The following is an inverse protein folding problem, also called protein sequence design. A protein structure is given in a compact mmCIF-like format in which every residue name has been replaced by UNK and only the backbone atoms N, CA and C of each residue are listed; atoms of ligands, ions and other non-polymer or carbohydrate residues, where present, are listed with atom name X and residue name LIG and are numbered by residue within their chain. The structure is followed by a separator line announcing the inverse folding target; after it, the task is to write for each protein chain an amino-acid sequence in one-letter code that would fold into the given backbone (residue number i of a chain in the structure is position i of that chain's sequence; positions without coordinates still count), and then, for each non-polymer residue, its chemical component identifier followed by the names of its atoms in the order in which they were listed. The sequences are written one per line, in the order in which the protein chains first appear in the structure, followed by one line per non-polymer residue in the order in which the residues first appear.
data_IF_291809865138
#
_entry.id   IF_291809865138
#
_cell.length_a   1.000
_cell.length_b   1.000
_cell.length_c   1.000
_cell.angle_alpha   90.00
_cell.angle_beta   90.00
_cell.angle_gamma   90.00
#
_symmetry.space_group_name_H-M   'P 1'
#
loop_
_entity.id
_entity.type
_entity.pdbx_description
1 polymer ?
#
# COMPACT_ATOMS: atom_id res chain seq x y z
N UNK A 1 33.27 -31.36 23.46
CA UNK A 1 33.89 -30.06 22.73
C UNK A 1 32.55 -29.41 22.84
N UNK A 2 32.51 -27.78 22.77
CA UNK A 2 31.26 -26.98 22.96
C UNK A 2 32.08 -26.22 21.73
N UNK A 3 31.41 -26.01 20.30
CA UNK A 3 31.23 -25.15 19.17
C UNK A 3 30.06 -24.13 19.09
N UNK A 4 29.88 -23.17 19.17
CA UNK A 4 29.19 -21.94 19.19
C UNK A 4 29.63 -21.70 17.99
N UNK A 5 28.67 -21.76 17.17
CA UNK A 5 28.24 -20.58 15.42
C UNK A 5 28.03 -19.55 16.02
N UNK A 6 29.10 -18.51 15.66
CA UNK A 6 28.11 -16.97 15.64
C UNK A 6 27.44 -16.92 14.29
N UNK A 7 26.43 -16.41 13.89
CA UNK A 7 25.54 -16.19 12.92
C UNK A 7 26.13 -14.55 12.82
N UNK A 8 27.05 -14.64 11.92
CA UNK A 8 27.07 -12.65 11.10
C UNK A 8 25.77 -12.97 10.37
N UNK A 9 25.34 -11.75 10.56
CA UNK A 9 23.97 -11.67 9.93
C UNK A 9 24.79 -10.29 8.61
N UNK A 10 24.45 -10.65 7.20
CA UNK A 10 24.83 -9.60 6.18
C UNK A 10 24.24 -8.74 6.17
N UNK A 11 24.60 -7.56 5.64
CA UNK A 11 23.98 -5.94 6.03
C UNK A 11 23.15 -6.67 4.86
N UNK A 12 22.15 -5.96 5.10
CA UNK A 12 20.78 -4.97 4.23
C UNK A 12 21.54 -4.11 2.89
N UNK A 13 21.37 -4.02 1.64
CA UNK A 13 22.26 -3.29 0.64
C UNK A 13 21.99 -2.18 0.83
N UNK A 14 20.60 -1.57 1.62
CA UNK A 14 19.93 -0.10 1.56
C UNK A 14 20.80 0.18 2.63
N UNK A 15 21.08 -0.44 4.12
CA UNK A 15 21.86 -0.13 5.09
C UNK A 15 23.75 0.29 4.38
N UNK A 16 24.08 -0.27 3.68
CA UNK A 16 25.08 -0.18 2.65
C UNK A 16 25.27 1.10 1.61
N UNK A 17 23.92 1.36 1.38
CA UNK A 17 23.68 2.45 0.56
C UNK A 17 23.93 3.85 1.39
N UNK A 18 23.26 3.76 2.43
CA UNK A 18 23.26 4.82 3.99
C UNK A 18 24.51 5.25 4.13
N UNK A 19 25.57 4.22 4.45
CA UNK A 19 27.13 4.15 4.63
C UNK A 19 27.62 5.09 3.31
N UNK A 20 27.45 4.60 2.10
CA UNK A 20 27.82 4.92 0.84
C UNK A 20 27.68 6.65 0.79
N UNK A 21 26.22 7.08 1.06
CA UNK A 21 26.11 8.87 1.07
C UNK A 21 26.75 9.59 1.95
N UNK A 22 27.09 8.96 3.57
CA UNK A 22 27.51 9.40 4.55
C UNK A 22 29.07 9.70 4.82
N UNK A 23 29.59 8.64 3.75
CA UNK A 23 30.87 9.03 3.20
C UNK A 23 31.31 9.73 2.33
N UNK A 24 30.45 10.02 1.04
CA UNK A 24 30.47 10.84 0.11
C UNK A 24 30.72 12.30 0.27
N UNK A 25 29.92 12.40 1.82
CA UNK A 25 29.85 13.94 2.34
C UNK A 25 31.48 14.61 3.18
N UNK A 26 32.03 13.40 2.87
CA UNK A 26 33.48 13.79 3.62
C UNK A 26 34.78 13.63 2.80
N UNK A 27 35.28 13.71 1.62
CA UNK A 27 36.19 13.68 0.85
C UNK A 27 35.83 13.75 -0.72
N UNK A 28 36.83 15.00 -0.72
CA UNK A 28 37.42 15.37 -2.08
C UNK A 28 38.85 15.01 -2.63
N UNK A 29 39.56 13.45 -3.45
CA UNK A 29 40.16 14.24 -4.26
C UNK A 29 40.50 12.62 -4.59
N UNK A 30 40.80 12.77 -6.13
CA UNK A 30 41.79 11.98 -7.16
C UNK A 30 41.32 10.59 -7.75
N UNK A 31 41.27 10.70 -8.43
CA UNK A 31 41.71 10.29 -9.88
C UNK A 31 41.70 8.49 -10.17
N UNK A 32 41.42 8.18 -11.48
CA UNK A 32 41.32 7.11 -12.47
C UNK A 32 41.87 5.56 -12.21
N UNK A 33 40.88 4.41 -12.29
CA UNK A 33 41.23 3.40 -13.26
C UNK A 33 40.21 2.85 -13.52
N UNK A 34 40.11 2.06 -15.14
CA UNK A 34 39.62 1.58 -15.75
C UNK A 34 39.36 -0.14 -15.64
N UNK A 35 38.12 -0.41 -16.22
CA UNK A 35 37.26 -1.62 -16.28
C UNK A 35 36.71 -2.17 -15.24
N UNK A 36 35.51 -2.61 -15.06
CA UNK A 36 35.10 -4.10 -15.14
C UNK A 36 33.10 -3.86 -15.39
N UNK A 37 32.60 -3.61 -16.68
CA UNK A 37 30.98 -3.90 -16.59
C UNK A 37 30.77 -5.84 -16.02
N UNK A 38 29.85 -6.15 -15.66
CA UNK A 38 28.80 -6.58 -16.30
C UNK A 38 27.47 -6.31 -16.09
N UNK A 39 26.58 -5.39 -17.70
CA UNK A 39 24.92 -5.38 -16.99
C UNK A 39 24.19 -5.76 -16.38
N UNK A 40 23.61 -5.14 -15.71
CA UNK A 40 22.48 -5.50 -14.96
C UNK A 40 21.29 -4.33 -15.23
N UNK A 41 20.08 -4.53 -16.59
CA UNK A 41 19.50 -3.69 -16.61
C UNK A 41 18.58 -3.85 -15.36
N UNK A 42 18.91 -2.16 -15.27
CA UNK A 42 17.88 -1.59 -14.36
C UNK A 42 17.17 -1.28 -14.93
N UNK A 43 15.43 -1.41 -14.76
CA UNK A 43 14.13 -0.73 -14.91
C UNK A 43 14.29 0.82 -14.44
N UNK A 44 14.69 1.78 -15.35
CA UNK A 44 14.76 2.98 -14.50
C UNK A 44 12.92 3.25 -15.24
N UNK A 45 12.31 4.29 -13.64
CA UNK A 45 11.12 4.34 -14.06
C UNK A 45 11.00 5.73 -14.69
N UNK A 46 11.20 6.02 -15.73
CA UNK A 46 11.17 7.16 -16.92
C UNK A 46 9.83 7.41 -17.18
N UNK A 47 9.68 9.17 -16.70
CA UNK A 47 8.51 10.00 -16.62
C UNK A 47 7.83 10.15 -17.87
N UNK A 48 6.48 9.79 -18.60
CA UNK A 48 6.18 10.33 -19.97
C UNK A 48 4.42 11.30 -19.47
N UNK A 49 4.88 12.42 -19.30
CA UNK A 49 3.52 13.44 -19.54
C UNK A 49 2.91 13.54 -21.28
N UNK A 50 2.09 13.98 -21.37
CA UNK A 50 1.16 14.05 -22.17
C UNK A 50 0.51 13.17 -23.46
N UNK A 51 -0.70 13.22 -23.10
CA UNK A 51 -1.72 13.24 -24.68
C UNK A 51 -3.33 14.11 -23.70
N UNK A 52 -3.40 15.21 -24.17
CA UNK A 52 -4.38 16.32 -24.24
C UNK A 52 -4.73 15.80 -25.58
N UNK A 53 -6.42 15.48 -25.30
CA UNK A 53 -7.42 16.08 -26.10
C UNK A 53 -8.59 16.19 -25.75
N UNK A 54 -9.40 17.43 -25.25
CA UNK A 54 -10.84 17.92 -25.32
C UNK A 54 -11.59 17.27 -25.21
N UNK A 55 -12.49 16.75 -24.20
CA UNK A 55 -14.49 16.83 -24.30
C UNK A 55 -14.95 17.48 -23.20
N UNK A 56 -15.75 18.53 -23.85
CA UNK A 56 -16.25 19.52 -22.87
C UNK A 56 -17.86 19.05 -22.43
N UNK A 57 -18.45 19.36 -21.45
CA UNK A 57 -19.19 18.79 -20.13
C UNK A 57 -21.07 18.92 -20.58
N UNK A 58 -22.26 17.41 -20.59
CA UNK A 58 -23.14 17.76 -19.60
C UNK A 58 -23.57 16.62 -19.05
N UNK A 59 -24.35 16.80 -18.51
CA UNK A 59 -25.38 16.25 -16.79
C UNK A 59 -25.37 16.70 -15.64
N UNK A 60 -26.06 17.04 -15.82
CA UNK A 60 -26.41 18.27 -14.10
C UNK A 60 -26.79 16.76 -13.15
N UNK A 61 -26.92 16.20 -12.20
CA UNK A 61 -27.21 15.60 -11.10
C UNK A 61 -27.36 16.63 -9.79
N UNK A 62 -28.70 17.24 -9.68
CA UNK A 62 -28.98 17.41 -8.02
C UNK A 62 -28.64 16.46 -7.37
N UNK A 63 -28.18 16.94 -6.16
CA UNK A 63 -28.22 16.78 -5.07
C UNK A 63 -28.56 17.37 -4.04
N UNK A 64 -29.94 17.54 -3.18
CA UNK A 64 -30.42 18.24 -1.68
C UNK A 64 -29.73 18.13 -0.97
N UNK A 65 -29.69 19.62 -0.52
CA UNK A 65 -28.86 19.52 0.93
C UNK A 65 -30.11 19.54 2.33
N UNK A 66 -29.92 19.03 2.93
CA UNK A 66 -31.03 18.56 4.26
C UNK A 66 -30.86 19.95 5.77
N UNK A 67 -31.72 20.93 5.49
CA UNK A 67 -31.69 21.51 6.71
C UNK A 67 -32.63 22.25 6.17
N UNK A 68 -33.86 22.86 6.05
CA UNK A 68 -34.18 24.18 5.86
C UNK A 68 -34.59 24.77 7.59
N UNK A 69 -34.05 25.91 7.67
CA UNK A 69 -34.63 27.31 8.12
C UNK A 69 -35.58 27.25 9.81
N UNK A 70 -35.92 28.42 10.11
CA UNK A 70 -35.70 29.95 9.37
C UNK A 70 -35.48 31.09 10.62
N UNK A 71 -34.77 32.15 10.50
CA UNK A 71 -35.28 33.51 11.06
C UNK A 71 -34.20 34.39 11.41
N UNK A 72 -33.71 35.40 10.60
CA UNK A 72 -33.61 36.83 10.74
C UNK A 72 -32.85 37.51 11.90
N UNK A 73 -31.77 38.30 11.61
CA UNK A 73 -31.69 39.97 11.29
C UNK A 73 -30.28 40.68 11.02
N UNK A 74 -30.32 41.55 10.55
CA UNK A 74 -29.56 41.96 10.30
C UNK A 74 -27.26 42.47 10.95
N UNK A 75 -26.63 42.92 10.34
CA UNK A 75 -25.89 43.93 10.75
C UNK A 75 -24.01 43.66 10.68
N UNK A 76 -22.81 44.21 10.02
CA UNK A 76 -22.08 45.11 10.19
C UNK A 76 -20.97 44.17 10.77
N UNK A 77 -19.78 44.28 10.34
CA UNK A 77 -18.54 43.29 10.97
C UNK A 77 -17.75 42.86 10.00
N UNK A 78 -16.51 43.89 9.70
CA UNK A 78 -15.49 43.79 8.46
C UNK A 78 -15.03 42.08 8.31
N UNK A 79 -14.54 41.37 7.40
CA UNK A 79 -14.01 40.37 7.59
C UNK A 79 -12.31 40.71 7.25
N UNK A 80 -11.77 40.42 8.24
CA UNK A 80 -10.70 39.79 8.06
C UNK A 80 -10.65 38.60 7.68
N UNK A 81 -10.08 38.51 6.26
CA UNK A 81 -9.29 37.40 5.50
C UNK A 81 -7.97 36.25 5.79
N UNK A 82 -8.43 36.19 6.75
CA UNK A 82 -7.76 35.03 7.37
C UNK A 82 -8.54 33.76 6.85
N UNK A 83 -8.46 33.01 5.92
CA UNK A 83 -9.01 32.00 4.84
C UNK A 83 -9.10 30.75 5.93
N UNK A 84 -9.92 30.70 6.98
CA UNK A 84 -10.02 29.16 7.48
C UNK A 84 -9.89 28.46 6.54
N UNK A 85 -9.05 27.08 7.07
CA UNK A 85 -9.32 25.86 6.34
C UNK A 85 -10.71 25.58 6.68
N UNK A 86 -11.64 24.54 5.78
CA UNK A 86 -12.47 24.12 5.74
C UNK A 86 -12.70 23.49 7.21
N UNK A 87 -13.48 23.51 8.13
CA UNK A 87 -13.00 23.58 9.65
C UNK A 87 -12.69 21.52 9.21
N UNK A 88 -13.38 20.89 8.19
CA UNK A 88 -13.24 19.61 8.22
C UNK A 88 -12.02 19.15 7.66
N UNK A 89 -11.04 19.75 7.24
CA UNK A 89 -9.77 19.73 6.61
C UNK A 89 -9.07 19.87 7.67
N UNK A 90 -9.10 20.58 9.12
CA UNK A 90 -8.39 20.72 9.84
C UNK A 90 -8.63 19.45 11.00
N UNK A 91 -10.15 19.10 11.07
CA UNK A 91 -10.26 18.15 11.80
C UNK A 91 -9.23 16.93 11.41
N UNK A 92 -9.59 16.09 9.42
CA UNK A 92 -8.50 15.00 9.29
C UNK A 92 -7.43 15.24 9.61
N UNK A 93 -6.59 16.63 9.99
CA UNK A 93 -4.98 16.85 9.91
C UNK A 93 -5.07 16.21 11.56
N UNK A 94 -5.82 16.86 12.06
CA UNK A 94 -5.63 16.69 13.97
C UNK A 94 -5.85 14.78 14.24
N UNK A 95 -7.17 14.35 13.68
CA UNK A 95 -6.75 12.92 13.46
C UNK A 95 -5.94 12.38 12.75
N UNK A 96 -5.51 12.66 11.95
CA UNK A 96 -4.17 11.53 11.24
C UNK A 96 -2.69 12.05 12.35
N UNK A 97 -2.62 12.66 12.60
CA UNK A 97 -1.88 13.60 13.62
C UNK A 97 -2.25 12.23 15.40
N UNK A 98 -3.12 12.33 15.47
CA UNK A 98 -3.66 11.36 16.61
C UNK A 98 -3.47 9.66 16.54
N UNK A 99 -3.67 9.24 14.96
CA UNK A 99 -3.53 8.14 15.04
C UNK A 99 -2.16 8.12 14.22
N UNK A 100 -1.17 8.12 13.84
CA UNK A 100 -0.06 8.32 13.44
C UNK A 100 0.88 8.24 14.91
N UNK A 101 0.44 8.85 16.37
CA UNK A 101 1.36 8.78 17.05
C UNK A 101 0.73 7.48 17.73
N UNK A 102 -0.74 6.80 17.84
CA UNK A 102 -0.90 5.70 17.62
C UNK A 102 -0.32 4.39 17.26
N UNK A 103 -0.33 4.78 16.11
CA UNK A 103 0.16 3.18 15.28
C UNK A 103 1.58 3.37 15.39
N UNK A 104 2.34 4.49 15.69
CA UNK A 104 3.81 4.12 15.93
C UNK A 104 4.30 3.70 17.11
N UNK A 105 3.65 4.05 18.18
CA UNK A 105 2.96 3.33 19.49
C UNK A 105 3.24 1.98 19.44
N UNK A 106 2.20 1.63 18.58
CA UNK A 106 1.16 0.11 19.07
C UNK A 106 1.85 -0.79 17.92
N UNK A 107 3.13 -0.50 16.53
CA UNK A 107 3.98 -1.21 16.06
C UNK A 107 5.27 -1.21 16.76
N UNK A 108 5.63 0.29 17.60
CA UNK A 108 6.89 -0.16 18.01
C UNK A 108 8.06 0.61 16.91
N UNK A 109 7.30 1.39 16.03
CA UNK A 109 7.70 2.23 14.98
C UNK A 109 7.63 3.73 15.81
N UNK A 110 9.22 4.33 15.23
CA UNK A 110 9.65 5.64 15.53
C UNK A 110 8.43 6.26 14.84
N UNK A 111 8.08 7.29 15.17
CA UNK A 111 6.84 8.32 14.55
C UNK A 111 7.81 9.46 13.95
N UNK A 112 8.69 9.80 13.42
CA UNK A 112 9.54 10.68 12.84
C UNK A 112 9.60 9.95 11.83
N UNK A 113 10.03 8.73 11.74
CA UNK A 113 9.89 7.71 10.61
C UNK A 113 8.95 7.33 9.81
N UNK A 114 7.78 6.89 10.46
CA UNK A 114 6.51 6.96 10.15
C UNK A 114 5.74 8.17 9.47
N UNK A 115 6.61 9.04 10.18
CA UNK A 115 5.88 10.57 9.77
C UNK A 115 6.43 10.82 8.39
N UNK A 116 7.75 10.23 8.18
CA UNK A 116 8.26 10.64 7.18
C UNK A 116 7.73 10.01 5.77
N UNK A 117 7.40 8.34 5.97
CA UNK A 117 7.10 7.38 5.19
C UNK A 117 5.70 7.82 4.80
N UNK A 118 4.66 8.81 5.35
CA UNK A 118 3.70 9.33 5.08
C UNK A 118 3.60 10.60 4.06
N UNK A 119 4.60 11.67 5.11
CA UNK A 119 4.95 12.54 4.22
C UNK A 119 5.57 12.28 2.50
N UNK A 120 5.65 11.17 2.18
CA UNK A 120 6.26 10.98 0.66
C UNK A 120 4.97 10.40 0.14
N UNK A 121 3.79 10.51 0.48
CA UNK A 121 2.75 10.10 -0.07
C UNK A 121 2.06 11.15 -0.49
N UNK A 122 2.08 12.52 -1.54
CA UNK A 122 1.68 13.62 -2.01
C UNK A 122 0.91 13.47 -2.81
N UNK A 123 0.02 12.51 -2.90
CA UNK A 123 -1.17 12.32 -4.02
C UNK A 123 -2.30 11.85 -3.14
N UNK A 124 -2.05 10.89 -2.27
CA UNK A 124 -2.94 10.44 -1.41
C UNK A 124 -4.10 11.10 -0.53
N UNK A 125 -5.41 10.88 -0.66
CA UNK A 125 -6.23 11.36 -0.14
C UNK A 125 -5.85 11.14 1.67
N UNK A 126 -6.12 12.61 2.33
CA UNK A 126 -6.20 12.64 3.89
C UNK A 126 -7.10 11.41 4.60
N UNK A 127 -8.39 11.27 3.85
CA UNK A 127 -9.45 10.31 4.21
C UNK A 127 -8.53 8.66 4.26
N UNK A 128 -8.08 8.64 2.96
CA UNK A 128 -7.26 7.19 3.02
C UNK A 128 -5.93 6.83 3.54
N UNK A 129 -5.24 8.40 4.15
CA UNK A 129 -4.16 7.98 4.83
C UNK A 129 -4.70 7.67 6.35
N UNK A 130 -5.74 8.07 6.77
CA UNK A 130 -6.29 8.03 7.74
C UNK A 130 -6.87 6.71 8.18
N UNK A 131 -7.40 5.82 7.21
CA UNK A 131 -8.23 4.96 7.05
C UNK A 131 -6.50 3.88 7.34
N UNK A 132 -5.71 3.67 6.72
CA UNK A 132 -4.17 3.17 7.06
C UNK A 132 -4.03 3.05 8.10
N UNK A 133 -3.70 4.14 9.03
CA UNK A 133 -3.16 4.43 9.48
C UNK A 133 -3.87 3.53 11.31
N UNK A 134 -5.58 3.37 10.68
CA UNK A 134 -6.50 2.68 11.28
C UNK A 134 -6.37 0.99 11.21
N UNK A 135 -5.95 0.82 9.88
CA UNK A 135 -5.88 -0.70 9.47
C UNK A 135 -4.70 -1.22 9.91
N UNK A 136 -3.39 -0.20 10.15
CA UNK A 136 -2.21 -0.51 10.46
C UNK A 136 -2.43 -0.97 12.48
N UNK A 137 -3.12 -0.41 13.00
CA UNK A 137 -3.31 -0.44 14.61
C UNK A 137 -4.52 -2.05 14.70
N UNK A 138 -5.13 -2.18 13.90
CA UNK A 138 -6.20 -3.22 14.14
C UNK A 138 -6.06 -4.42 13.58
N UNK A 139 -4.84 -4.30 12.69
CA UNK A 139 -4.12 -5.76 11.88
C UNK A 139 -2.60 -5.87 12.29
N UNK A 140 -2.17 -5.22 13.00
CA UNK A 140 -0.93 -4.90 13.39
C UNK A 140 -0.08 -4.87 12.32
N UNK A 141 0.55 -4.15 11.24
CA UNK A 141 0.87 -4.25 10.19
C UNK A 141 1.70 -2.74 9.68
N UNK A 142 2.86 -3.39 9.40
CA UNK A 142 3.42 -2.15 8.85
C UNK A 142 4.37 -1.97 8.16
N UNK A 143 3.90 -0.75 7.63
CA UNK A 143 4.34 -0.06 6.23
C UNK A 143 5.54 0.22 5.67
N UNK A 144 6.44 -0.06 6.73
CA UNK A 144 7.99 0.16 6.51
C UNK A 144 8.57 -1.17 6.07
N UNK A 145 7.34 -2.12 6.35
CA UNK A 145 8.33 -3.91 6.14
C UNK A 145 7.35 -3.91 4.96
N UNK A 146 6.64 -3.14 4.20
CA UNK A 146 5.69 -3.83 3.04
C UNK A 146 4.37 -4.24 3.16
N UNK A 147 3.92 -4.16 4.52
CA UNK A 147 3.06 -5.27 4.86
C UNK A 147 1.28 -4.55 3.99
N UNK A 148 1.42 -2.89 4.42
CA UNK A 148 -0.27 -2.60 3.99
C UNK A 148 0.57 -1.61 3.03
N UNK A 149 -0.08 -0.58 2.29
CA UNK A 149 0.10 0.65 1.31
C UNK A 149 -1.21 0.87 0.77
N UNK A 150 -1.17 1.55 -0.36
CA UNK A 150 -1.95 2.59 -1.33
C UNK A 150 -1.69 1.51 -2.72
N UNK A 151 -2.97 1.72 -2.85
CA UNK A 151 -2.92 1.59 -4.44
C UNK A 151 -3.70 2.65 -5.19
N UNK A 152 -3.84 3.47 -6.22
CA UNK A 152 -4.93 4.02 -7.02
C UNK A 152 -5.51 3.35 -8.41
N UNK A 153 -6.66 3.19 -8.19
CA UNK A 153 -7.13 2.48 -9.60
C UNK A 153 -7.13 3.29 -10.88
N UNK A 154 -7.63 2.92 -11.99
CA UNK A 154 -7.83 3.45 -12.93
C UNK A 154 -9.12 4.88 -13.09
N UNK A 155 -9.62 4.30 -12.35
CA UNK A 155 -10.61 5.45 -12.12
C UNK A 155 -10.46 6.89 -11.39
N UNK A 156 -8.55 6.87 -10.85
CA UNK A 156 -8.11 7.62 -9.66
C UNK A 156 -8.62 7.61 -8.44
N UNK A 157 -9.68 6.50 -8.07
CA UNK A 157 -9.71 6.19 -6.63
C UNK A 157 -8.83 5.25 -5.82
N UNK A 158 -8.39 6.03 -4.65
CA UNK A 158 -7.12 5.90 -3.48
C UNK A 158 -7.77 4.60 -2.69
N UNK A 159 -7.42 3.15 -2.86
CA UNK A 159 -7.75 2.56 -1.50
C UNK A 159 -6.76 1.98 -1.05
N UNK A 160 -6.49 1.37 0.49
CA UNK A 160 -5.47 0.61 1.31
C UNK A 160 -5.94 -0.55 0.79
N UNK A 161 -4.81 -1.31 0.85
CA UNK A 161 -4.71 -2.68 0.42
C UNK A 161 -2.88 -3.17 1.52
N UNK A 162 -3.42 -4.65 1.66
CA UNK A 162 -2.82 -4.92 2.12
C UNK A 162 -1.71 -6.10 1.41
N UNK A 163 -0.68 -6.63 1.01
CA UNK A 163 0.26 -7.01 0.10
C UNK A 163 0.51 -8.01 0.56
N UNK A 164 1.06 -9.04 -0.17
CA UNK A 164 1.52 -10.31 -0.30
C UNK A 164 2.13 -10.66 1.27
N UNK A 165 3.04 -9.84 1.42
CA UNK A 165 4.22 -9.61 3.28
C UNK A 165 3.06 -9.52 4.14
N UNK A 166 1.74 -8.27 4.01
CA UNK A 166 0.98 -8.61 5.48
C UNK A 166 0.42 -9.83 5.09
N UNK A 167 -0.43 -10.00 4.17
CA UNK A 167 -1.16 -11.95 4.42
C UNK A 167 -0.41 -12.66 4.80
N UNK A 168 0.85 -12.65 4.12
CA UNK A 168 1.43 -13.32 4.72
C UNK A 168 1.91 -13.41 6.66
N UNK A 169 2.02 -12.15 6.62
CA UNK A 169 2.09 -11.98 8.53
C UNK A 169 0.87 -12.61 9.29
N UNK A 170 -0.34 -11.85 8.63
CA UNK A 170 -1.78 -12.16 8.60
C UNK A 170 -1.69 -13.77 9.36
N UNK A 171 -1.44 -14.64 8.36
CA UNK A 171 -1.71 -16.06 8.11
C UNK A 171 -1.17 -16.63 9.43
N UNK A 172 0.27 -16.51 9.59
CA UNK A 172 1.59 -17.05 10.24
C UNK A 172 1.31 -16.24 11.76
N UNK A 173 0.18 -15.46 12.27
CA UNK A 173 0.17 -14.82 13.45
C UNK A 173 -1.43 -15.62 14.26
N UNK A 174 -2.48 -15.91 13.17
CA UNK A 174 -3.17 -16.43 13.22
C UNK A 174 -3.40 -17.73 13.72
N UNK A 175 -4.03 -17.80 15.62
CA UNK A 175 -3.48 -19.05 16.14
C UNK A 175 -4.33 -20.08 15.55
N UNK A 176 -5.64 -20.04 14.52
CA UNK A 176 -6.31 -21.15 14.14
C UNK A 176 -5.50 -21.36 12.61
N UNK A 177 -4.60 -20.80 12.43
CA UNK A 177 -4.37 -21.51 10.71
C UNK A 177 -3.69 -22.53 10.90
N UNK A 178 -4.10 -22.99 10.01
CA UNK A 178 -3.92 -24.39 9.39
C UNK A 178 -3.54 -25.09 8.25
N UNK A 179 -2.85 -24.08 7.47
CA UNK A 179 -2.42 -24.21 6.01
C UNK A 179 -3.24 -23.61 5.12
N UNK A 180 -2.76 -23.54 3.53
CA UNK A 180 -3.62 -23.34 2.91
C UNK A 180 -3.20 -24.10 1.50
N UNK A 181 -4.03 -24.24 0.41
CA UNK A 181 -3.67 -25.21 -0.33
C UNK A 181 -4.25 -24.16 -1.79
N UNK A 182 -3.45 -24.17 -3.01
CA UNK A 182 -3.84 -23.33 -4.52
C UNK A 182 -3.85 -24.97 -5.11
N UNK A 183 -5.18 -24.20 -5.92
CA UNK A 183 -5.90 -24.88 -6.81
C UNK A 183 -6.04 -24.49 -8.09
N UNK A 184 -5.61 -24.55 -9.33
CA UNK A 184 -5.83 -24.06 -10.51
C UNK A 184 -6.53 -24.58 -11.88
N UNK A 185 -7.24 -23.94 -13.07
CA UNK A 185 -7.35 -24.51 -13.92
C UNK A 185 -6.61 -25.55 -14.75
N UNK A 186 -7.59 -26.88 -15.28
CA UNK A 186 -6.12 -27.81 -16.61
C UNK A 186 -6.92 -26.92 -17.91
N UNK A 187 -7.50 -25.96 -17.89
CA UNK A 187 -7.41 -24.64 -19.00
C UNK A 187 -6.60 -23.59 -19.01
N UNK A 188 -6.17 -22.75 -19.93
CA UNK A 188 -5.26 -21.99 -20.19
C UNK A 188 -5.82 -20.81 -21.11
N UNK A 189 -5.60 -19.55 -21.08
CA UNK A 189 -5.94 -18.28 -21.38
C UNK A 189 -4.84 -17.46 -21.38
N UNK A 190 -3.89 -17.18 -22.64
CA UNK A 190 -2.75 -16.72 -22.94
C UNK A 190 -1.23 -17.76 -22.23
N UNK A 191 -1.69 -18.89 -22.08
CA UNK A 191 -0.77 -19.49 -21.14
C UNK A 191 -0.96 -19.59 -19.58
N UNK A 192 -1.49 -18.90 -19.18
CA UNK A 192 -1.81 -18.99 -17.53
C UNK A 192 -3.46 -19.57 -17.40
N UNK A 193 -3.14 -20.00 -16.26
CA UNK A 193 -4.67 -20.73 -15.72
C UNK A 193 -6.21 -20.06 -15.46
N UNK A 194 -7.11 -20.57 -16.86
CA UNK A 194 -8.80 -19.41 -16.88
C UNK A 194 -8.89 -18.98 -15.18
N UNK A 195 -8.58 -19.74 -14.47
CA UNK A 195 -8.78 -19.39 -12.92
C UNK A 195 -7.24 -20.09 -11.60
N UNK A 196 -7.79 -19.49 -10.89
CA UNK A 196 -6.55 -19.71 -9.76
C UNK A 196 -7.81 -19.88 -8.32
N UNK A 197 -7.81 -20.80 -7.40
CA UNK A 197 -8.02 -20.50 -6.46
C UNK A 197 -7.55 -21.05 -4.93
N UNK A 198 -7.50 -20.18 -4.07
CA UNK A 198 -7.24 -20.57 -2.81
C UNK A 198 -7.80 -20.92 -2.05
N UNK A 199 -7.60 -21.67 -1.30
CA UNK A 199 -8.54 -22.55 0.26
C UNK A 199 -7.37 -22.28 1.45
N UNK A 200 -8.15 -21.75 2.66
CA UNK A 200 -7.92 -21.67 3.72
C UNK A 200 -7.97 -22.52 4.73
N UNK A 201 -7.35 -23.14 5.10
CA UNK A 201 -7.76 -24.06 6.68
C UNK A 201 -7.76 -23.62 8.10
N UNK A 202 -8.61 -23.60 8.34
CA UNK A 202 -8.59 -22.91 9.80
C UNK A 202 -8.83 -24.29 11.06
N UNK A 203 -8.52 -24.33 11.88
CA UNK A 203 -8.58 -25.41 13.18
C UNK A 203 -10.30 -25.25 14.32
N UNK A 204 -10.67 -24.10 13.88
CA UNK A 204 -11.84 -24.07 14.33
C UNK A 204 -12.92 -23.82 13.54
N UNK A 205 -12.60 -24.43 12.25
CA UNK A 205 -14.08 -24.70 10.84
C UNK A 205 -13.64 -26.05 9.96
N UNK A 206 -14.70 -26.64 10.19
CA UNK A 206 -15.45 -27.59 9.42
C UNK A 206 -14.62 -27.56 8.24
N UNK A 207 -14.97 -26.54 7.36
CA UNK A 207 -15.03 -26.26 5.99
C UNK A 207 -13.57 -25.09 5.81
N UNK A 208 -13.02 -25.19 4.97
CA UNK A 208 -12.04 -23.71 4.24
C UNK A 208 -12.37 -22.22 3.97
N UNK A 209 -12.29 -21.98 4.06
CA UNK A 209 -12.81 -20.69 3.23
C UNK A 209 -12.18 -20.94 1.91
N UNK A 210 -12.55 -20.87 0.86
CA UNK A 210 -12.13 -21.11 -0.58
C UNK A 210 -12.67 -20.00 -1.18
N UNK A 211 -11.64 -18.70 -2.20
CA UNK A 211 -11.88 -17.81 -3.17
C UNK A 211 -11.38 -18.72 -4.42
N UNK A 212 -11.90 -17.90 -5.68
CA UNK A 212 -11.68 -18.61 -6.78
C UNK A 212 -11.34 -16.91 -7.71
N UNK A 213 -10.35 -16.64 -8.34
CA UNK A 213 -10.39 -15.51 -9.03
C UNK A 213 -10.03 -16.13 -9.95
N UNK A 214 -10.96 -15.29 -11.36
CA UNK A 214 -10.32 -16.05 -12.52
C UNK A 214 -9.59 -14.59 -13.65
N UNK A 215 -8.89 -15.23 -14.59
CA UNK A 215 -7.88 -14.60 -15.15
C UNK A 215 -8.22 -13.60 -15.65
N UNK A 216 -9.01 -13.84 -16.59
CA UNK A 216 -10.22 -12.81 -17.59
C UNK A 216 -10.37 -11.34 -17.01
N UNK A 217 -10.97 -11.62 -15.88
CA UNK A 217 -11.62 -10.74 -14.92
C UNK A 217 -11.01 -9.86 -14.07
N UNK A 218 -9.37 -10.47 -13.77
CA UNK A 218 -8.58 -9.77 -12.54
C UNK A 218 -7.46 -9.37 -13.34
N UNK A 219 -7.03 -9.58 -14.78
CA UNK A 219 -5.68 -9.32 -15.34
C UNK A 219 -6.13 -7.75 -15.65
N UNK A 220 -5.13 -6.98 -15.56
CA UNK A 220 -4.98 -5.54 -15.20
C UNK A 220 -3.92 -5.12 -16.37
N UNK A 221 -4.06 -4.14 -17.47
CA UNK A 221 -2.78 -3.56 -18.13
C UNK A 221 -1.62 -3.68 -17.71
N UNK A 222 -1.70 -3.40 -16.39
CA UNK A 222 -0.12 -3.17 -15.92
C UNK A 222 0.97 -4.26 -16.29
N UNK A 223 1.97 -3.82 -16.43
CA UNK A 223 4.06 -5.00 -17.32
C UNK A 223 3.59 -5.62 -16.29
N UNK A 224 3.43 -5.74 -15.04
CA UNK A 224 3.93 -7.02 -14.20
C UNK A 224 2.82 -7.91 -14.78
N UNK A 225 1.51 -7.79 -15.19
CA UNK A 225 0.56 -9.11 -15.91
C UNK A 225 1.80 -9.62 -17.28
N UNK A 226 2.68 -8.36 -17.48
CA UNK A 226 2.75 -9.49 -19.03
C UNK A 226 4.30 -10.31 -18.40
N UNK A 227 5.00 -9.80 -17.41
CA UNK A 227 6.13 -10.63 -17.08
C UNK A 227 5.98 -11.43 -16.46
N UNK A 228 4.83 -11.17 -15.13
CA UNK A 228 4.29 -12.29 -14.42
C UNK A 228 3.10 -12.78 -13.61
N UNK A 229 2.06 -13.21 -15.03
CA UNK A 229 0.77 -13.22 -15.35
C UNK A 229 0.26 -14.38 -13.98
N UNK A 230 0.65 -15.93 -14.14
CA UNK A 230 0.33 -16.76 -13.00
C UNK A 230 1.01 -16.27 -11.89
N UNK A 231 1.78 -15.64 -11.30
CA UNK A 231 2.55 -14.91 -10.24
C UNK A 231 1.16 -14.20 -9.46
N UNK A 232 0.85 -13.02 -10.52
CA UNK A 232 -0.07 -11.70 -9.68
C UNK A 232 -1.50 -12.35 -10.11
N UNK A 233 -1.66 -13.67 -10.69
CA UNK A 233 -3.33 -14.25 -10.49
C UNK A 233 -3.28 -14.87 -9.25
N UNK A 234 -2.11 -15.88 -8.31
CA UNK A 234 -2.16 -16.83 -7.49
C UNK A 234 -2.43 -15.46 -6.37
N UNK A 235 -1.73 -14.55 -6.19
CA UNK A 235 -1.43 -13.67 -5.25
C UNK A 235 -3.49 -13.07 -5.13
N UNK A 236 -3.48 -12.89 -6.23
CA UNK A 236 -5.09 -11.55 -6.38
C UNK A 236 -5.98 -12.79 -5.38
N UNK A 237 -5.95 -14.56 -5.76
CA UNK A 237 -6.69 -15.04 -5.39
C UNK A 237 -6.15 -15.94 -3.82
N UNK A 238 -5.17 -15.15 -3.15
CA UNK A 238 -4.36 -15.53 -1.90
C UNK A 238 -5.27 -14.07 -1.31
N UNK A 239 -4.94 -12.95 -1.79
CA UNK A 239 -5.56 -11.75 -1.26
C UNK A 239 -6.72 -11.44 -0.67
N UNK A 240 -7.63 -11.82 -1.29
CA UNK A 240 -9.15 -12.11 -0.99
C UNK A 240 -9.88 -13.34 -0.55
N UNK A 241 -8.84 -14.38 -0.14
CA UNK A 241 -9.37 -15.55 0.27
C UNK A 241 -8.39 -15.15 2.17
N UNK A 242 -7.35 -14.77 1.79
CA UNK A 242 -7.33 -13.94 3.22
C UNK A 242 -8.10 -12.82 4.01
N UNK A 243 -8.79 -12.08 3.58
CA UNK A 243 -9.88 -11.08 3.43
C UNK A 243 -10.55 -11.69 4.21
N UNK A 244 -11.61 -12.80 3.51
CA UNK A 244 -12.33 -13.68 4.51
C UNK A 244 -12.32 -14.57 5.01
N UNK A 245 -10.87 -15.51 5.28
CA UNK A 245 -9.85 -15.97 6.25
C UNK A 245 -10.04 -15.45 7.51
N UNK A 246 -9.46 -14.38 7.62
CA UNK A 246 -8.52 -13.71 8.36
C UNK A 246 -9.89 -13.21 9.61
N UNK A 247 -11.25 -12.93 9.17
CA UNK A 247 -12.29 -11.66 9.52
C UNK A 247 -12.59 -12.65 11.12
#
# INVERSE_FOLDING_TARGET
MKNSIEKTATPNKRSEALKSILEKQNGVDTVDNKSLLPTIQTIQEDLIADALQTVEPMGKSKVIPFNSEPGHRDADGGVNMTQSLPQSIELFYSLIKKELAKAATGLGIDEAELKAWIDLQMDVPAKTILTLLRMMQSLHLDPLLEEIGFTQFEDGQWQVFITIEGCSKLLNHHPQFNGLVFNQANTLIDGVPEWIECSIYRRDRDVPTTVREYYIEVRGENAIWQKMPRRILRHRALQQCVRLAMA
#
